data_IF_018763037294
#
_entry.id   IF_018763037294
#
_cell.length_a   1.000
_cell.length_b   1.000
_cell.length_c   1.000
_cell.angle_alpha   90.00
_cell.angle_beta   90.00
_cell.angle_gamma   90.00
#
_symmetry.space_group_name_H-M   'P 1'
#
loop_
_entity.id
_entity.type
_entity.pdbx_description
1 polymer ?
#
# COMPACT_ATOMS: atom_id res chain seq x y z
N UNK A 1 -8.40 -54.68 -24.07
CA UNK A 1 -7.33 -53.77 -23.89
C UNK A 1 -7.67 -52.79 -23.44
N UNK A 2 -7.88 -52.27 -22.04
CA UNK A 2 -8.20 -50.79 -21.72
C UNK A 2 -7.10 -50.01 -21.25
N UNK A 3 -6.59 -49.33 -21.80
CA UNK A 3 -5.13 -48.70 -21.28
C UNK A 3 -5.23 -47.31 -20.38
N UNK A 4 -5.46 -47.72 -19.30
CA UNK A 4 -5.15 -46.22 -18.18
C UNK A 4 -4.58 -45.20 -18.62
N UNK A 5 -4.78 -44.27 -18.88
CA UNK A 5 -3.94 -42.88 -19.07
C UNK A 5 -3.71 -42.36 -18.09
N UNK A 6 -2.49 -42.67 -17.28
CA UNK A 6 -2.15 -41.70 -15.88
C UNK A 6 -1.78 -40.35 -15.94
N UNK A 7 -3.16 -39.86 -15.47
CA UNK A 7 -2.50 -38.27 -15.82
C UNK A 7 -1.80 -37.85 -14.31
N UNK A 8 -0.55 -37.81 -14.64
CA UNK A 8 0.38 -37.03 -13.44
C UNK A 8 0.17 -35.90 -13.70
N UNK A 9 -0.93 -35.09 -12.57
CA UNK A 9 -0.87 -33.83 -12.30
C UNK A 9 0.34 -32.93 -11.62
N UNK A 10 1.45 -33.03 -12.59
CA UNK A 10 2.73 -31.92 -11.83
C UNK A 10 2.25 -31.06 -10.66
N UNK A 11 1.07 -30.98 -10.16
CA UNK A 11 1.26 -29.13 -9.19
C UNK A 11 2.70 -29.06 -9.13
N UNK A 12 2.79 -27.82 -10.19
CA UNK A 12 4.29 -27.22 -9.45
C UNK A 12 3.62 -26.41 -8.36
N UNK A 13 4.02 -26.34 -7.22
CA UNK A 13 4.10 -25.69 -6.34
C UNK A 13 4.79 -24.57 -6.23
N UNK A 14 4.36 -22.80 -6.19
CA UNK A 14 4.74 -22.16 -6.74
C UNK A 14 5.28 -21.77 -4.93
N UNK A 15 6.69 -22.24 -4.78
CA UNK A 15 7.38 -21.49 -3.43
C UNK A 15 7.43 -20.30 -3.98
N UNK A 16 6.85 -18.96 -3.24
CA UNK A 16 7.45 -18.15 -3.30
C UNK A 16 8.87 -17.36 -2.90
N UNK A 17 9.32 -17.67 -4.11
CA UNK A 17 11.20 -17.00 -3.68
C UNK A 17 10.74 -16.54 -2.89
N UNK A 18 11.74 -16.75 -1.44
CA UNK A 18 11.78 -15.59 -0.86
C UNK A 18 12.89 -14.67 -0.61
N UNK A 19 12.09 -13.35 -1.48
CA UNK A 19 13.04 -12.44 -1.43
C UNK A 19 13.12 -12.19 -0.29
N UNK A 20 15.01 -11.70 0.06
CA UNK A 20 15.79 -11.77 1.25
C UNK A 20 15.68 -9.67 1.21
N UNK A 21 14.63 -8.98 1.02
CA UNK A 21 14.34 -7.60 1.42
C UNK A 21 12.94 -7.02 0.84
N UNK A 22 12.87 -5.61 1.31
CA UNK A 22 11.48 -4.91 0.49
C UNK A 22 11.99 -4.26 -0.30
N UNK A 23 10.52 -4.99 -1.17
CA UNK A 23 10.63 -4.27 -2.10
C UNK A 23 9.75 -2.96 -3.20
N UNK A 24 10.73 -2.31 -3.57
CA UNK A 24 9.85 -0.67 -3.87
C UNK A 24 10.11 -0.65 -5.66
N UNK A 25 8.92 -0.03 -5.64
CA UNK A 25 8.60 0.81 -6.99
C UNK A 25 10.54 2.09 -7.42
N UNK A 26 10.78 1.42 -8.46
CA UNK A 26 12.09 2.60 -8.69
C UNK A 26 11.56 3.66 -9.95
N UNK A 27 11.68 4.71 -9.48
CA UNK A 27 11.32 6.03 -11.08
C UNK A 27 11.96 6.85 -10.49
N UNK A 28 12.83 7.84 -11.24
CA UNK A 28 13.71 9.28 -11.30
C UNK A 28 12.06 9.96 -11.46
N UNK A 29 11.76 9.75 -12.77
CA UNK A 29 10.53 10.76 -13.32
C UNK A 29 9.09 9.69 -13.75
N UNK A 30 8.22 9.50 -12.45
CA UNK A 30 7.48 8.55 -12.80
C UNK A 30 6.19 9.48 -13.40
N UNK A 31 5.20 8.08 -14.73
CA UNK A 31 4.24 9.02 -15.14
C UNK A 31 3.28 9.50 -13.90
N UNK A 32 2.37 10.01 -14.43
CA UNK A 32 1.12 10.85 -13.85
C UNK A 32 0.00 10.36 -14.57
N UNK A 33 -0.98 8.82 -14.25
CA UNK A 33 -1.06 8.35 -12.85
C UNK A 33 -0.08 7.92 -13.28
N UNK A 34 0.73 6.74 -11.93
CA UNK A 34 1.36 6.11 -12.19
C UNK A 34 1.19 4.69 -12.94
N UNK A 35 1.97 4.16 -13.43
CA UNK A 35 2.21 2.53 -14.44
C UNK A 35 3.00 1.99 -13.55
N UNK A 36 2.22 0.63 -13.13
CA UNK A 36 2.77 -0.22 -12.30
C UNK A 36 3.48 -1.30 -12.96
N UNK A 37 3.28 -1.28 -14.47
CA UNK A 37 3.48 -2.39 -15.51
C UNK A 37 5.10 -1.91 -15.71
N UNK A 38 5.24 -0.42 -16.38
CA UNK A 38 6.35 -0.08 -16.78
C UNK A 38 7.34 0.24 -15.70
N UNK A 39 7.40 -0.14 -14.68
CA UNK A 39 8.13 0.78 -13.25
C UNK A 39 9.09 -0.48 -12.76
N UNK A 40 10.70 -0.07 -12.73
CA UNK A 40 11.28 -1.31 -12.18
C UNK A 40 11.12 -1.38 -10.69
N UNK A 41 11.16 -2.76 -10.39
CA UNK A 41 10.99 -2.69 -8.53
C UNK A 41 12.53 -2.87 -7.94
N UNK A 42 13.05 -2.36 -7.54
CA UNK A 42 13.96 -2.43 -6.50
C UNK A 42 14.22 -3.42 -5.09
N UNK A 43 14.41 -4.25 -4.91
CA UNK A 43 14.94 -5.17 -3.59
C UNK A 43 15.90 -4.25 -2.49
N UNK A 44 15.67 -3.88 -1.50
CA UNK A 44 16.65 -3.70 -0.42
C UNK A 44 17.42 -4.33 -0.36
N UNK A 45 18.57 -4.47 0.59
CA UNK A 45 19.54 -4.96 0.88
C UNK A 45 19.77 -4.65 2.48
N UNK A 46 19.15 -4.22 2.67
CA UNK A 46 19.21 -3.43 4.36
C UNK A 46 17.86 -3.39 4.49
N UNK A 47 17.73 -4.19 6.17
CA UNK A 47 16.82 -3.64 6.83
C UNK A 47 16.02 -2.28 7.24
N UNK A 48 16.88 -1.55 7.07
CA UNK A 48 16.85 -0.19 7.52
C UNK A 48 15.98 0.95 6.54
N UNK A 49 16.08 0.53 5.04
CA UNK A 49 15.61 1.22 4.09
C UNK A 49 14.38 0.76 3.94
N UNK A 50 13.82 1.94 3.69
CA UNK A 50 12.12 2.32 3.87
C UNK A 50 11.85 2.55 2.18
N UNK A 51 10.73 2.50 1.64
CA UNK A 51 10.15 2.94 0.16
C UNK A 51 9.54 4.66 0.86
N UNK A 52 10.54 5.12 -0.46
CA UNK A 52 9.69 6.50 -0.69
C UNK A 52 8.76 6.94 -1.88
N UNK A 53 8.09 7.77 -1.85
CA UNK A 53 7.73 8.49 -3.03
C UNK A 53 8.04 10.12 -2.64
N UNK A 54 8.46 10.72 -3.79
CA UNK A 54 8.17 11.87 -3.54
C UNK A 54 7.58 13.06 -4.78
N UNK A 55 6.85 13.82 -4.80
CA UNK A 55 6.39 14.62 -5.82
C UNK A 55 6.66 16.49 -5.29
N UNK A 56 7.04 16.91 -6.18
CA UNK A 56 8.10 17.99 -6.24
C UNK A 56 7.52 18.37 -7.18
N UNK A 57 6.69 19.46 -7.52
CA UNK A 57 5.98 20.36 -8.56
C UNK A 57 5.47 19.99 -9.68
N UNK A 58 6.05 19.52 -10.59
CA UNK A 58 5.57 18.50 -11.68
C UNK A 58 6.17 16.95 -12.23
N UNK A 59 6.87 16.57 -11.01
CA UNK A 59 7.31 15.41 -11.26
C UNK A 59 6.94 14.47 -9.60
N UNK A 60 7.19 13.18 -10.12
CA UNK A 60 7.27 12.31 -8.98
C UNK A 60 7.97 11.35 -9.00
N UNK A 61 8.89 11.38 -8.06
CA UNK A 61 10.02 10.09 -8.21
C UNK A 61 9.43 9.15 -6.88
N UNK A 62 9.99 7.93 -6.96
CA UNK A 62 9.55 6.47 -5.49
C UNK A 62 11.26 5.74 -5.91
N UNK A 63 11.74 4.90 -4.78
CA UNK A 63 12.49 4.14 -4.67
C UNK A 63 12.57 4.08 -3.60
N UNK A 64 13.80 3.41 -2.96
CA UNK A 64 13.98 2.60 -1.42
C UNK A 64 15.27 4.00 -0.96
N UNK A 65 14.85 4.69 0.34
CA UNK A 65 16.26 5.04 0.87
C UNK A 65 16.17 5.00 2.26
N UNK A 66 17.22 5.14 3.12
CA UNK A 66 17.74 5.27 4.02
C UNK A 66 17.99 7.00 4.64
N UNK A 67 17.71 7.04 5.54
CA UNK A 67 16.91 7.46 6.25
C UNK A 67 15.73 7.83 5.56
N UNK A 68 14.73 7.50 5.70
CA UNK A 68 13.22 7.80 5.10
C UNK A 68 12.62 9.02 6.03
N UNK A 69 12.51 10.31 5.47
CA UNK A 69 11.88 11.26 6.44
C UNK A 69 10.60 11.69 5.66
N UNK A 70 9.66 11.67 6.33
CA UNK A 70 8.19 12.13 6.13
C UNK A 70 8.58 13.89 6.21
N UNK A 71 7.77 13.93 4.92
CA UNK A 71 7.68 16.04 4.84
C UNK A 71 6.02 16.03 3.95
N UNK A 72 5.50 16.91 4.16
CA UNK A 72 4.20 16.82 3.49
C UNK A 72 3.53 18.57 3.74
N UNK A 73 3.86 19.07 2.87
CA UNK A 73 3.20 20.44 2.77
C UNK A 73 2.43 20.26 1.44
N UNK A 74 0.94 20.63 1.53
CA UNK A 74 0.22 20.78 0.27
C UNK A 74 0.16 19.93 -0.70
N UNK A 75 0.43 18.81 -0.33
CA UNK A 75 0.44 17.16 -0.91
C UNK A 75 1.82 17.21 -2.10
N UNK A 76 2.38 17.91 -1.53
CA UNK A 76 4.01 17.62 -1.68
C UNK A 76 4.77 17.41 -1.14
N UNK A 77 5.65 16.75 -1.01
CA UNK A 77 6.05 15.95 0.06
C UNK A 77 7.23 14.29 -0.21
N UNK A 78 8.01 14.03 0.98
CA UNK A 78 8.48 12.81 1.01
C UNK A 78 7.29 11.30 1.69
N UNK A 79 6.90 10.82 0.64
CA UNK A 79 6.47 9.69 1.76
C UNK A 79 7.11 8.31 2.14
N UNK A 80 6.95 8.05 3.20
CA UNK A 80 7.73 6.29 3.23
C UNK A 80 6.43 5.70 4.07
N UNK A 81 7.17 4.13 3.67
CA UNK A 81 6.50 2.96 3.81
C UNK A 81 6.91 1.76 3.79
N UNK A 82 6.92 0.68 4.93
CA UNK A 82 7.48 -0.12 5.14
C UNK A 82 6.67 -1.62 4.87
N UNK A 83 6.35 -1.82 3.80
CA UNK A 83 5.77 -3.07 2.84
C UNK A 83 5.53 -3.39 1.57
N UNK A 84 6.05 -4.29 0.50
CA UNK A 84 6.10 -4.80 -0.26
C UNK A 84 5.59 -4.10 -1.17
N UNK A 85 5.97 -3.00 -2.25
CA UNK A 85 5.49 -2.26 -3.20
C UNK A 85 4.62 -1.54 -3.13
N UNK A 86 4.85 -0.65 -1.53
CA UNK A 86 3.84 0.22 -1.04
C UNK A 86 4.44 0.91 -1.82
N UNK A 87 4.68 1.99 -1.74
CA UNK A 87 4.98 3.12 -2.58
C UNK A 87 4.63 3.37 -3.81
N UNK A 88 3.44 2.20 -4.31
CA UNK A 88 3.03 2.26 -5.62
C UNK A 88 1.22 2.84 -5.70
N UNK A 89 0.73 3.24 -4.90
CA UNK A 89 -0.25 4.15 -4.30
C UNK A 89 -0.31 5.60 -5.37
N UNK A 90 -1.62 5.97 -6.05
CA UNK A 90 -1.77 6.89 -6.54
C UNK A 90 -1.76 8.61 -6.23
N UNK A 91 -2.11 8.37 -4.54
CA UNK A 91 -2.52 9.48 -3.61
C UNK A 91 -2.42 9.37 -2.57
N UNK A 92 -1.27 10.47 -2.30
CA UNK A 92 -1.26 10.71 -0.56
C UNK A 92 -2.25 11.56 -0.01
N UNK A 93 -3.51 10.64 0.15
CA UNK A 93 -4.56 10.65 1.39
C UNK A 93 -3.57 10.19 2.50
N UNK A 94 -3.11 11.22 3.36
CA UNK A 94 -3.00 10.89 4.83
C UNK A 94 -3.95 10.19 5.19
N UNK A 95 -2.99 8.63 5.40
CA UNK A 95 -4.06 8.00 6.37
C UNK A 95 -4.33 8.39 7.79
N UNK A 96 -5.51 9.64 7.67
CA UNK A 96 -5.75 10.03 8.91
C UNK A 96 -6.97 11.54 8.64
N UNK A 97 -8.05 10.58 7.81
CA UNK A 97 -9.24 11.10 8.15
C UNK A 97 -10.24 10.13 8.02
N UNK A 98 -10.27 8.81 8.08
CA UNK A 98 -11.42 7.48 8.03
C UNK A 98 -11.59 8.54 9.53
N UNK A 99 -12.83 9.80 9.63
CA UNK A 99 -14.04 9.67 10.67
C UNK A 99 -14.84 8.60 10.41
N UNK A 100 -14.42 7.85 11.02
CA UNK A 100 -15.72 6.39 11.60
C UNK A 100 -16.42 7.60 12.21
N UNK A 101 -17.94 7.83 11.37
CA UNK A 101 -19.11 8.14 11.97
C UNK A 101 -19.70 6.74 12.27
N UNK A 102 -19.44 6.30 13.16
CA UNK A 102 -19.78 4.94 13.50
C UNK A 102 -20.41 4.86 15.03
N UNK A 103 -19.35 6.35 15.65
CA UNK A 103 -20.39 6.56 17.24
C UNK A 103 -21.21 7.99 17.21
N UNK A 104 -21.34 8.17 15.46
CA UNK A 104 -22.54 9.59 15.83
C UNK A 104 -24.00 8.63 15.69
N UNK A 105 -23.91 7.62 15.16
CA UNK A 105 -25.41 6.70 15.13
C UNK A 105 -25.26 6.08 15.74
N UNK A 106 -24.62 5.56 16.82
CA UNK A 106 -24.82 5.11 18.58
C UNK A 106 -25.31 6.12 19.35
N UNK A 107 -24.84 7.43 19.36
CA UNK A 107 -25.38 8.14 20.29
C UNK A 107 -26.89 8.79 20.04
N UNK A 108 -27.49 9.17 18.94
CA UNK A 108 -28.62 8.99 18.50
C UNK A 108 -29.67 8.31 18.54
N UNK A 109 -28.93 6.88 18.43
CA UNK A 109 -30.13 5.96 18.99
C UNK A 109 -29.97 5.35 20.35
N UNK A 110 -29.06 5.55 21.67
CA UNK A 110 -29.60 5.64 22.63
C UNK A 110 -30.56 6.75 23.39
N UNK A 111 -30.22 8.17 22.82
CA UNK A 111 -31.20 9.12 23.02
C UNK A 111 -32.52 9.07 22.67
N UNK A 112 -33.10 8.12 21.57
CA UNK A 112 -34.22 7.90 21.14
C UNK A 112 -34.51 6.56 21.95
N UNK A 113 -33.87 5.70 22.50
CA UNK A 113 -34.46 4.96 23.28
C UNK A 113 -34.59 5.56 25.06
N UNK A 114 -34.37 6.22 25.25
CA UNK A 114 -34.63 6.82 26.68
C UNK A 114 -35.59 7.29 26.70
N UNK A 115 -36.04 8.04 26.01
CA UNK A 115 -37.15 8.82 25.47
C UNK A 115 -38.51 8.33 25.65
N UNK A 116 -38.87 6.86 25.26
CA UNK A 116 -39.71 5.54 24.94
C UNK A 116 -39.84 5.00 26.66
N UNK A 117 -38.81 5.37 27.04
CA UNK A 117 -39.04 4.50 28.72
C UNK A 117 -39.19 5.47 29.80
N UNK A 118 -39.33 6.89 29.29
CA UNK A 118 -39.88 8.10 30.52
C UNK A 118 -40.86 8.52 30.08
N UNK A 119 -41.79 8.08 29.15
CA UNK A 119 -43.54 8.49 29.20
C UNK A 119 -44.51 7.60 29.15
#
# INVERSE_FOLDING_TARGET
MKVLVNLFFCSTIFLPTLVNGLQCYECLVCSRPFDKNNATIRITNSSSESCYKIEAGIGVSRGAMEPCIEANAFGLGTWCCHADLCNGGQSIVPMNLKIIISTFLLSIGIIKMLQIISG
#
